data_IF_046116427591
#
_entry.id   IF_046116427591
#
_cell.length_a   1.000
_cell.length_b   1.000
_cell.length_c   1.000
_cell.angle_alpha   90.00
_cell.angle_beta   90.00
_cell.angle_gamma   90.00
#
_symmetry.space_group_name_H-M   'P 1'
#
loop_
_entity.id
_entity.type
_entity.pdbx_description
1 polymer ?
#
# COMPACT_ATOMS: atom_id res chain seq x y z
N UNK A 1 0.82 6.85 9.31
CA UNK A 1 -0.43 5.63 9.30
C UNK A 1 0.36 4.56 9.13
N UNK A 2 0.12 3.22 9.56
CA UNK A 2 0.43 2.31 9.50
C UNK A 2 -0.83 0.97 8.40
N UNK A 3 -0.29 0.22 7.89
CA UNK A 3 -0.93 -0.14 6.70
C UNK A 3 -0.83 -1.96 7.09
N UNK A 4 -1.58 -2.82 7.22
CA UNK A 4 -1.80 -4.38 7.56
C UNK A 4 -2.53 -5.13 6.36
N UNK A 5 -1.74 -5.73 5.97
CA UNK A 5 -2.36 -6.85 4.55
C UNK A 5 -2.60 -8.14 5.34
N UNK A 6 -3.59 -9.09 5.89
CA UNK A 6 -3.72 -10.33 5.81
C UNK A 6 -3.14 -11.47 5.07
N UNK A 7 -2.28 -12.15 5.79
CA UNK A 7 -1.88 -13.43 5.09
C UNK A 7 -1.88 -13.71 3.71
N UNK A 8 -3.59 -14.18 3.29
CA UNK A 8 -4.43 -14.09 2.13
C UNK A 8 -4.41 -12.78 1.24
N UNK A 9 -3.73 -11.54 1.93
CA UNK A 9 -3.82 -10.82 0.53
C UNK A 9 -5.43 -10.25 0.31
N UNK A 10 -6.00 -10.59 1.06
CA UNK A 10 -7.85 -10.15 0.86
C UNK A 10 -8.55 -8.93 1.85
N UNK A 11 -7.84 -8.44 2.94
CA UNK A 11 -8.29 -7.48 3.93
C UNK A 11 -6.66 -6.58 4.23
N UNK A 12 -7.39 -5.30 4.09
CA UNK A 12 -6.49 -4.29 3.65
C UNK A 12 -6.75 -3.45 5.44
N UNK A 13 -6.05 -3.14 6.48
CA UNK A 13 -6.16 -2.14 7.35
C UNK A 13 -5.17 -1.11 7.64
N UNK A 14 -6.01 0.55 7.83
CA UNK A 14 -4.99 1.67 7.70
C UNK A 14 -5.21 2.05 9.48
N UNK A 15 -4.30 2.01 10.00
CA UNK A 15 -4.00 2.91 11.20
C UNK A 15 -3.13 4.34 11.01
N UNK A 16 -4.41 4.95 11.75
CA UNK A 16 -4.07 6.38 11.50
C UNK A 16 -4.30 7.07 12.91
N UNK A 17 -3.52 7.89 13.13
CA UNK A 17 -3.33 8.85 14.50
C UNK A 17 -4.24 10.27 13.76
N UNK A 18 -5.38 10.35 14.02
CA UNK A 18 -6.09 11.91 13.79
C UNK A 18 -6.11 13.11 15.04
N UNK A 19 -6.75 13.91 14.91
CA UNK A 19 -7.00 14.65 15.90
C UNK A 19 -7.65 14.43 16.93
N UNK A 20 -8.78 13.29 16.60
CA UNK A 20 -9.59 13.08 17.92
C UNK A 20 -9.43 11.55 18.11
N UNK A 21 -7.99 11.07 17.88
CA UNK A 21 -7.93 9.41 18.96
C UNK A 21 -7.33 8.56 17.07
N UNK A 22 -7.18 7.39 17.63
CA UNK A 22 -6.93 6.87 16.80
C UNK A 22 -8.42 5.46 15.78
N UNK A 23 -7.60 6.04 14.20
CA UNK A 23 -8.92 5.78 13.42
C UNK A 23 -8.14 4.39 12.58
N UNK A 24 -9.29 3.39 12.26
CA UNK A 24 -8.76 2.43 11.56
C UNK A 24 -9.75 2.39 10.67
N UNK A 25 -8.93 2.32 9.18
CA UNK A 25 -10.17 1.69 7.96
C UNK A 25 -10.08 0.50 7.58
N UNK A 26 -10.62 0.16 7.22
CA UNK A 26 -11.17 -1.55 6.93
C UNK A 26 -11.35 -2.05 5.34
N UNK A 27 -10.72 -2.58 4.64
CA UNK A 27 -11.47 -2.79 3.45
C UNK A 27 -10.75 -4.40 3.25
N UNK A 28 -12.09 -4.70 2.73
CA UNK A 28 -11.96 -6.05 2.21
C UNK A 28 -12.66 -6.35 0.98
N UNK A 29 -11.13 -7.03 -0.25
CA UNK A 29 -12.52 -7.48 -0.94
C UNK A 29 -13.26 -8.62 -0.82
N UNK A 30 -14.29 -8.73 -2.03
CA UNK A 30 -15.55 -9.61 -1.96
C UNK A 30 -14.70 -10.39 -2.83
N UNK A 31 -14.01 -10.44 -4.05
CA UNK A 31 -13.45 -11.42 -5.03
C UNK A 31 -11.66 -10.61 -5.01
N UNK A 32 -10.78 -11.90 -5.47
CA UNK A 32 -9.62 -11.61 -5.48
C UNK A 32 -8.75 -11.26 -4.54
N UNK A 33 -7.07 -10.79 -4.35
CA UNK A 33 -6.33 -10.71 -3.72
C UNK A 33 -5.62 -9.06 -4.19
N UNK A 34 -5.05 -8.90 -3.25
CA UNK A 34 -4.22 -7.35 -2.96
C UNK A 34 -2.89 -7.88 -4.00
N UNK A 35 -2.60 -7.45 -5.11
CA UNK A 35 -0.89 -7.53 -5.66
C UNK A 35 -0.39 -6.41 -4.79
N UNK A 36 0.19 -7.43 -3.65
CA UNK A 36 1.81 -6.98 -2.95
C UNK A 36 2.69 -6.39 -3.55
N UNK A 37 3.57 -4.96 -3.38
CA UNK A 37 4.76 -4.79 -4.01
C UNK A 37 5.75 -5.69 -3.55
N UNK A 38 7.00 -5.20 -4.80
CA UNK A 38 8.02 -6.37 -4.31
C UNK A 38 8.56 -5.75 -2.72
N UNK A 39 8.21 -6.71 -1.69
CA UNK A 39 8.81 -6.83 0.02
C UNK A 39 9.62 -7.89 -0.36
N UNK A 40 11.39 -7.25 -0.60
CA UNK A 40 12.42 -8.00 -0.13
C UNK A 40 12.30 -8.49 1.47
N UNK A 41 11.69 -9.57 1.76
CA UNK A 41 11.86 -10.40 3.19
C UNK A 41 13.07 -10.77 3.10
N UNK A 42 14.22 -10.08 3.70
CA UNK A 42 15.51 -10.94 4.09
C UNK A 42 14.93 -11.84 5.20
N UNK A 43 15.69 -13.03 5.12
CA UNK A 43 15.47 -14.18 5.98
C UNK A 43 14.22 -14.13 7.02
N UNK A 44 13.73 -14.30 6.04
CA UNK A 44 12.01 -14.90 6.65
C UNK A 44 11.32 -13.54 7.67
N UNK A 45 11.81 -13.13 7.99
CA UNK A 45 10.96 -11.64 8.62
C UNK A 45 10.02 -10.63 7.56
N UNK A 46 8.87 -10.53 7.74
CA UNK A 46 8.19 -9.28 7.30
C UNK A 46 8.58 -8.27 7.97
N UNK A 47 9.48 -7.47 7.02
CA UNK A 47 9.88 -6.28 7.93
C UNK A 47 9.07 -5.20 7.54
N UNK A 48 8.25 -4.04 7.98
CA UNK A 48 7.32 -2.92 7.85
C UNK A 48 8.22 -2.75 6.76
N UNK A 49 7.94 -2.29 5.72
CA UNK A 49 8.36 -1.18 4.12
C UNK A 49 7.63 -0.16 4.59
N UNK A 50 8.32 0.88 3.83
CA UNK A 50 8.01 1.94 3.32
C UNK A 50 7.36 1.89 2.08
N UNK A 51 6.32 2.45 2.21
CA UNK A 51 5.65 2.46 0.93
C UNK A 51 5.07 3.82 0.10
N UNK A 52 5.18 4.27 -0.53
CA UNK A 52 4.80 5.47 -1.28
C UNK A 52 2.79 5.51 -1.53
N UNK A 53 2.09 6.52 -1.44
CA UNK A 53 0.73 6.59 -1.93
C UNK A 53 0.35 6.14 -2.99
N UNK A 54 1.19 5.70 -4.21
CA UNK A 54 0.20 5.87 -5.58
C UNK A 54 1.10 4.34 -5.57
N UNK A 55 1.51 3.49 -5.02
CA UNK A 55 1.68 2.30 -4.91
C UNK A 55 0.52 1.53 -3.59
N UNK A 56 -0.18 2.51 -2.97
CA UNK A 56 -1.18 1.95 -2.38
C UNK A 56 -3.04 2.46 -3.15
N UNK A 57 -3.19 2.92 -3.81
CA UNK A 57 -3.93 3.70 -4.55
C UNK A 57 -3.72 2.39 -5.95
N UNK A 58 -2.53 1.76 -5.97
CA UNK A 58 -2.25 0.85 -7.34
C UNK A 58 -2.92 -0.40 -6.86
N UNK A 59 -2.20 -0.48 -5.15
CA UNK A 59 -2.69 -2.09 -4.65
C UNK A 59 -4.34 -1.75 -4.68
N UNK A 60 -5.49 -1.00 -4.34
CA UNK A 60 -6.89 -1.06 -4.05
C UNK A 60 -7.31 -0.86 -4.99
N UNK A 61 -6.60 -0.32 -6.42
CA UNK A 61 -7.30 -0.65 -7.55
C UNK A 61 -7.33 -1.93 -8.50
N UNK A 62 -6.08 -2.97 -7.89
CA UNK A 62 -6.27 -4.20 -8.24
C UNK A 62 -5.29 -4.46 -9.36
N UNK A 63 -4.36 -3.33 -9.94
CA UNK A 63 -3.38 -3.17 -10.46
C UNK A 63 -1.63 -3.50 -10.19
N UNK A 64 -1.38 -4.66 -10.79
CA UNK A 64 0.02 -5.29 -10.67
C UNK A 64 1.42 -4.16 -10.66
N UNK A 65 1.66 -3.68 -9.60
CA UNK A 65 2.97 -2.61 -9.54
C UNK A 65 4.34 -3.15 -10.12
N UNK A 66 4.53 -4.04 -10.70
CA UNK A 66 5.59 -4.51 -11.20
C UNK A 66 5.69 -4.20 -13.03
N UNK A 67 4.06 -4.32 -13.34
CA UNK A 67 3.63 -4.39 -14.70
C UNK A 67 4.04 -2.61 -15.61
N UNK A 68 3.67 -1.43 -14.06
CA UNK A 68 2.66 -0.70 -14.29
C UNK A 68 4.65 0.32 -14.62
N UNK A 69 4.67 0.88 -15.60
CA UNK A 69 5.30 1.95 -16.63
C UNK A 69 5.39 3.14 -15.86
N UNK A 70 6.41 3.50 -14.67
CA UNK A 70 6.33 4.75 -14.05
C UNK A 70 7.23 5.77 -14.66
N UNK A 71 6.41 6.76 -15.06
CA UNK A 71 7.84 7.70 -15.85
C UNK A 71 8.08 8.68 -14.88
N UNK A 72 9.48 9.27 -14.46
CA UNK A 72 9.82 10.28 -13.62
C UNK A 72 9.13 11.70 -13.53
N UNK A 73 8.41 12.18 -12.62
CA UNK A 73 7.85 13.69 -13.30
C UNK A 73 8.80 14.39 -12.58
N UNK A 74 9.33 15.32 -13.13
CA UNK A 74 10.25 16.14 -12.95
C UNK A 74 8.97 17.34 -11.84
N UNK A 75 9.05 17.32 -10.51
CA UNK A 75 8.11 18.87 -10.13
C UNK A 75 8.79 19.43 -10.99
N UNK A 76 7.61 20.35 -11.16
CA UNK A 76 7.28 21.96 -11.90
C UNK A 76 8.30 22.77 -10.79
N UNK A 77 9.10 22.94 -11.43
CA UNK A 77 10.11 24.55 -11.05
C UNK A 77 9.53 25.43 -11.63
N UNK A 78 8.75 26.10 -11.44
CA UNK A 78 7.68 27.72 -11.69
C UNK A 78 6.67 27.72 -11.11
N UNK A 79 6.41 28.12 -10.09
CA UNK A 79 6.44 30.17 -10.04
C UNK A 79 6.38 29.88 -8.53
#
# INVERSE_FOLDING_TARGET
>A
AFIFINANCTCMKILHMEYGGLVIYHMRLEHGHFHLPVINTEEGRIKAIETFWNDLVMMVQGMDGSKVRRYKRSGFHGL
#
